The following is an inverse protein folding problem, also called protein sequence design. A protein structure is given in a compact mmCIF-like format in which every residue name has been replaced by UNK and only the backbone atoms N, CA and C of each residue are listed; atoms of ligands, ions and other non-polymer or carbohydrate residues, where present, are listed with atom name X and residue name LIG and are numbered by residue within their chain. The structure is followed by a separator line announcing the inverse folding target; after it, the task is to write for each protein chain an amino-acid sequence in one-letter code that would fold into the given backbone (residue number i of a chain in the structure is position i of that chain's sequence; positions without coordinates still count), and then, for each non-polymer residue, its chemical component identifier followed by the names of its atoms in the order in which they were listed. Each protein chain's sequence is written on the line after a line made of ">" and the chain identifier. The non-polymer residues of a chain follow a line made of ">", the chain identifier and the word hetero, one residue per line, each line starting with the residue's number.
data_IF_694667131561
#
_entry.id   IF_694667131561
#
_cell.length_a   1.000
_cell.length_b   1.000
_cell.length_c   1.000
_cell.angle_alpha   90.00
_cell.angle_beta   90.00
_cell.angle_gamma   90.00
#
_symmetry.space_group_name_H-M   'P 1'
#
loop_
_entity.id
_entity.type
_entity.pdbx_description
1 polymer ?
#
# COMPACT_ATOMS: atom_id res chain seq x y z
N UNK A 1 -20.88 -13.85 29.86
CA UNK A 1 -20.31 -12.33 29.88
C UNK A 1 -19.00 -12.39 29.03
N UNK A 2 -18.58 -11.93 28.54
CA UNK A 2 -17.35 -11.87 26.85
C UNK A 2 -16.23 -10.99 28.14
N UNK A 3 -14.95 -10.99 27.56
CA UNK A 3 -14.46 -10.00 26.62
C UNK A 3 -14.21 -10.63 25.32
N UNK A 4 -14.40 -9.42 24.19
CA UNK A 4 -14.12 -9.83 22.98
C UNK A 4 -12.59 -9.07 22.84
N UNK A 5 -11.73 -9.82 22.68
CA UNK A 5 -10.36 -9.48 21.99
C UNK A 5 -10.56 -9.77 20.94
N UNK A 6 -10.30 -8.56 20.02
CA UNK A 6 -10.48 -8.01 18.34
C UNK A 6 -9.58 -9.02 17.81
N UNK A 7 -9.24 -10.05 17.53
CA UNK A 7 -7.54 -10.69 17.37
C UNK A 7 -7.34 -10.10 15.62
N UNK A 8 -6.18 -9.18 15.71
CA UNK A 8 -6.03 -8.47 14.74
C UNK A 8 -4.28 -9.93 14.32
N UNK A 9 -5.17 -10.80 13.46
CA UNK A 9 -4.43 -12.03 13.00
C UNK A 9 -3.10 -11.48 11.73
N UNK A 10 -1.90 -11.13 12.52
CA UNK A 10 -0.89 -10.96 11.29
C UNK A 10 -0.47 -12.18 11.09
N UNK A 11 -0.88 -12.50 9.57
CA UNK A 11 -0.09 -13.33 9.01
C UNK A 11 0.38 -12.68 7.76
N UNK A 12 1.46 -12.93 7.11
CA UNK A 12 2.13 -12.49 6.07
C UNK A 12 1.31 -13.34 4.88
N UNK A 13 0.33 -13.18 4.57
CA UNK A 13 0.38 -13.91 3.23
C UNK A 13 1.51 -14.08 2.13
N UNK A 14 2.39 -15.17 1.79
CA UNK A 14 2.98 -15.71 0.91
C UNK A 14 2.57 -14.77 -0.85
N UNK A 15 4.09 -14.21 -1.56
CA UNK A 15 3.31 -13.40 -2.39
C UNK A 15 2.66 -14.22 -3.57
N UNK A 16 2.37 -15.40 -3.63
CA UNK A 16 1.45 -16.56 -4.29
C UNK A 16 -0.11 -16.17 -3.65
N UNK A 17 -0.32 -15.74 -2.60
CA UNK A 17 -1.98 -16.05 -2.36
C UNK A 17 -2.72 -16.91 -2.24
N UNK A 18 -1.65 -17.90 -1.58
CA UNK A 18 -2.15 -19.40 -1.32
C UNK A 18 -3.14 -19.49 0.21
N UNK A 19 -3.09 -18.41 1.15
CA UNK A 19 -3.73 -18.11 2.18
C UNK A 19 -5.23 -17.43 1.87
N UNK A 20 -5.32 -16.58 0.59
CA UNK A 20 -7.02 -16.39 0.53
C UNK A 20 -8.03 -17.06 -0.20
N UNK A 21 -8.93 -16.60 0.42
CA UNK A 21 -9.57 -15.80 1.43
C UNK A 21 -9.25 -15.72 2.85
N UNK A 22 -9.38 -14.78 3.89
CA UNK A 22 -8.94 -15.47 5.15
C UNK A 22 -10.56 -15.72 5.20
N UNK A 23 -10.46 -17.37 6.58
CA UNK A 23 -12.07 -17.20 6.69
C UNK A 23 -12.91 -16.08 7.86
N UNK A 24 -11.98 -14.86 7.86
CA UNK A 24 -12.62 -13.94 8.88
C UNK A 24 -13.39 -12.84 7.32
N UNK A 25 -14.20 -11.97 7.43
CA UNK A 25 -14.19 -11.13 7.01
C UNK A 25 -14.85 -9.46 7.85
N UNK A 26 -14.60 -8.47 7.30
CA UNK A 26 -13.25 -8.19 6.33
C UNK A 26 -11.84 -8.29 6.81
N UNK A 27 -11.04 -8.09 6.10
CA UNK A 27 -9.10 -8.46 6.07
C UNK A 27 -8.57 -7.65 5.54
N UNK A 28 -7.24 -7.36 5.76
CA UNK A 28 -6.26 -6.46 5.19
C UNK A 28 -4.83 -7.05 5.05
N UNK A 29 -4.61 -7.28 4.16
CA UNK A 29 -3.64 -7.79 3.29
C UNK A 29 -2.21 -6.79 3.27
N UNK A 30 -1.38 -6.88 3.80
CA UNK A 30 0.00 -5.69 3.80
C UNK A 30 0.78 -6.76 3.14
N UNK A 31 1.49 -5.84 2.00
CA UNK A 31 2.68 -6.70 0.81
C UNK A 31 3.96 -5.70 0.99
N UNK A 32 4.75 -5.86 1.58
CA UNK A 32 6.11 -4.80 1.29
C UNK A 32 7.60 -6.12 1.80
N UNK A 33 7.54 -6.28 -0.02
CA UNK A 33 8.80 -6.37 -0.27
C UNK A 33 10.48 -5.81 -0.06
N UNK A 34 11.31 -6.55 0.39
CA UNK A 34 12.74 -5.75 0.49
C UNK A 34 13.41 -4.84 -0.40
N UNK A 35 12.98 -5.24 -1.78
CA UNK A 35 13.09 -4.54 -2.99
C UNK A 35 14.75 -4.48 -3.89
N UNK A 36 15.43 -5.60 -3.36
CA UNK A 36 16.94 -6.05 -3.99
C UNK A 36 16.94 -7.24 -5.18
N UNK A 37 15.57 -7.47 -5.30
CA UNK A 37 15.71 -8.54 -6.47
C UNK A 37 14.95 -7.70 -7.53
N UNK A 38 15.64 -7.85 -8.75
CA UNK A 38 15.05 -7.23 -10.61
C UNK A 38 14.15 -7.89 -10.25
N UNK A 39 12.80 -7.00 -10.81
CA UNK A 39 11.69 -7.44 -10.62
C UNK A 39 10.67 -8.07 -9.99
N UNK A 40 11.21 -7.26 -8.80
CA UNK A 40 9.85 -7.58 -7.46
C UNK A 40 8.81 -6.70 -7.55
N UNK A 41 8.97 -5.43 -8.07
CA UNK A 41 7.80 -4.66 -8.60
C UNK A 41 7.06 -5.52 -9.51
N UNK A 42 7.06 -5.80 -10.72
CA UNK A 42 6.29 -6.82 -11.71
C UNK A 42 5.98 -7.81 -10.49
N UNK A 43 6.57 -8.52 -10.03
CA UNK A 43 5.56 -9.65 -9.23
C UNK A 43 4.69 -9.31 -8.55
N UNK A 44 4.77 -8.63 -7.71
CA UNK A 44 4.23 -7.52 -6.49
C UNK A 44 3.10 -6.73 -7.43
N UNK A 45 3.32 -6.19 -9.00
CA UNK A 45 2.00 -5.86 -9.54
C UNK A 45 1.09 -7.38 -9.78
N UNK A 46 1.70 -8.22 -10.04
CA UNK A 46 1.01 -9.65 -10.40
C UNK A 46 0.00 -10.51 -9.07
N UNK A 47 1.23 -9.98 -8.54
CA UNK A 47 0.42 -10.78 -6.79
C UNK A 47 -1.01 -10.22 -6.34
N UNK A 48 -0.74 -8.88 -6.56
CA UNK A 48 -2.28 -7.57 -6.51
C UNK A 48 -3.37 -8.18 -7.57
N UNK A 49 -2.84 -8.43 -8.46
CA UNK A 49 -3.89 -8.57 -9.51
C UNK A 49 -4.50 -10.23 -8.85
N UNK A 50 -3.64 -11.03 -8.81
CA UNK A 50 -4.09 -12.89 -8.26
C UNK A 50 -4.94 -12.51 -7.08
N UNK A 51 -3.89 -11.88 -5.91
CA UNK A 51 -4.77 -11.72 -4.50
C UNK A 51 -6.49 -11.01 -4.57
N UNK A 52 -6.55 -9.46 -5.85
CA UNK A 52 -7.50 -9.02 -5.52
C UNK A 52 -8.64 -10.17 -6.51
N UNK A 53 -8.34 -10.68 -7.61
CA UNK A 53 -9.46 -11.91 -8.45
C UNK A 53 -10.22 -12.72 -7.00
N UNK A 54 -8.91 -13.14 -6.46
CA UNK A 54 -9.28 -14.11 -5.21
C UNK A 54 -9.99 -14.19 -4.00
N UNK A 55 -9.57 -12.58 -3.60
CA UNK A 55 -10.52 -11.74 -2.94
C UNK A 55 -11.12 -10.18 -3.19
N UNK A 56 -11.83 -9.77 -3.80
CA UNK A 56 -11.77 -8.46 -4.51
C UNK A 56 -12.31 -7.14 -3.50
N UNK A 57 -12.99 -7.78 -2.46
CA UNK A 57 -13.03 -7.14 -1.37
C UNK A 57 -12.26 -6.61 0.07
N UNK A 58 -10.93 -7.58 -0.27
CA UNK A 58 -9.66 -7.15 0.85
C UNK A 58 -9.42 -5.97 0.38
N UNK A 59 -8.79 -5.24 1.32
CA UNK A 59 -7.69 -3.98 1.57
C UNK A 59 -6.40 -4.51 1.13
N UNK A 60 -5.63 -4.08 0.21
CA UNK A 60 -4.38 -4.63 -0.44
C UNK A 60 -3.30 -3.49 -0.03
N UNK A 61 -2.20 -3.65 0.49
CA UNK A 61 -1.01 -2.47 0.26
C UNK A 61 0.11 -2.66 -0.49
N UNK A 62 0.47 -2.21 -1.23
CA UNK A 62 1.71 -2.49 -1.85
C UNK A 62 2.83 -1.35 -2.49
N UNK A 63 3.76 -1.17 -2.95
CA UNK A 63 4.32 -0.34 -3.51
C UNK A 63 4.14 -0.88 -5.30
N UNK A 64 4.58 0.09 -6.32
CA UNK A 64 4.49 -0.11 -7.44
C UNK A 64 3.58 -0.79 -7.86
N UNK A 65 2.80 -0.35 -8.81
CA UNK A 65 1.11 -0.22 -9.36
C UNK A 65 0.91 0.21 -10.09
N UNK A 66 1.76 0.80 -11.16
CA UNK A 66 1.59 1.56 -12.20
C UNK A 66 0.61 1.21 -13.26
N UNK A 67 0.89 -0.52 -13.44
CA UNK A 67 0.35 -1.47 -14.72
C UNK A 67 -0.61 -1.92 -14.19
N UNK A 68 -1.81 -1.92 -13.12
CA UNK A 68 -2.60 -2.94 -12.56
C UNK A 68 -4.07 -2.86 -13.20
N UNK A 69 -4.73 -3.34 -13.94
CA UNK A 69 -5.90 -3.29 -13.88
C UNK A 69 -7.50 -3.14 -12.69
N UNK A 70 -6.42 -3.16 -11.56
CA UNK A 70 -7.46 -3.56 -10.34
C UNK A 70 -8.18 -2.29 -10.38
N UNK A 71 -9.52 -2.21 -9.78
CA UNK A 71 -10.30 -0.96 -9.52
C UNK A 71 -10.35 -0.33 -7.72
N UNK A 72 -10.57 0.50 -7.59
CA UNK A 72 -10.37 1.24 -6.42
C UNK A 72 -9.22 1.68 -5.93
N UNK A 73 -7.94 2.03 -6.79
CA UNK A 73 -6.91 1.71 -6.27
C UNK A 73 -6.16 3.58 -5.99
N UNK A 74 -5.78 3.51 -4.86
CA UNK A 74 -5.65 4.90 -4.40
C UNK A 74 -3.87 4.58 -4.41
N UNK A 75 -3.30 5.25 -4.68
CA UNK A 75 -1.98 5.83 -4.23
C UNK A 75 -1.61 7.10 -3.58
N UNK A 76 -0.20 6.48 -2.83
CA UNK A 76 0.42 7.10 -1.68
C UNK A 76 2.05 7.60 -1.83
N UNK A 77 1.86 8.35 -2.22
CA UNK A 77 3.57 9.08 -2.37
C UNK A 77 4.02 9.90 -1.34
N UNK A 78 5.54 9.27 -0.48
CA UNK A 78 6.06 10.15 0.20
C UNK A 78 7.64 10.70 -0.25
N UNK A 79 7.81 11.85 -0.26
CA UNK A 79 9.29 12.02 -0.50
C UNK A 79 9.74 12.97 0.81
N UNK A 80 11.00 12.54 1.06
CA UNK A 80 11.96 12.87 2.15
C UNK A 80 12.94 13.89 1.52
N UNK A 81 13.19 13.73 0.54
CA UNK A 81 14.38 14.58 -0.38
C UNK A 81 14.49 14.63 -2.11
N UNK A 82 14.77 15.24 -2.84
CA UNK A 82 14.78 15.42 -4.19
C UNK A 82 15.75 13.88 -4.65
N UNK A 83 15.20 13.53 -5.53
CA UNK A 83 15.98 11.72 -6.19
C UNK A 83 17.68 12.35 -6.09
N UNK A 84 18.37 11.25 -5.80
CA UNK A 84 19.58 11.23 -6.02
C UNK A 84 19.98 10.55 -7.06
N UNK A 85 21.65 10.71 -7.48
CA UNK A 85 21.92 9.68 -7.95
C UNK A 85 22.77 8.75 -7.81
N UNK A 86 22.74 8.23 -6.27
CA UNK A 86 23.19 7.63 -5.80
C UNK A 86 21.83 6.69 -5.00
N UNK A 87 22.28 5.02 -5.01
CA UNK A 87 21.26 4.07 -4.69
C UNK A 87 20.86 4.44 -3.27
N UNK A 88 19.97 5.09 -3.13
CA UNK A 88 19.66 5.94 -1.83
C UNK A 88 18.08 5.97 -1.60
N UNK A 89 17.25 5.94 -0.63
CA UNK A 89 15.85 6.00 -0.26
C UNK A 89 15.58 7.20 -0.04
N UNK A 90 14.49 8.10 -1.08
CA UNK A 90 15.04 9.10 -1.41
C UNK A 90 12.82 9.55 -0.62
N UNK A 91 12.46 8.60 -1.40
CA UNK A 91 10.92 8.36 -0.60
C UNK A 91 10.75 7.17 -0.67
N UNK A 92 8.94 6.56 -0.25
CA UNK A 92 8.14 6.14 -0.81
C UNK A 92 7.36 5.94 -0.84
N UNK A 93 6.01 5.20 -1.68
CA UNK A 93 4.97 4.91 -2.16
C UNK A 93 4.34 3.57 -1.28
N UNK A 94 2.61 3.99 -1.49
CA UNK A 94 1.98 2.47 -1.32
C UNK A 94 1.09 2.88 -1.94
N UNK A 95 0.30 1.77 -2.34
CA UNK A 95 -0.89 2.08 -3.38
C UNK A 95 -1.87 0.68 -2.62
N UNK A 96 -3.12 1.27 -2.34
CA UNK A 96 -4.39 0.56 -1.51
C UNK A 96 -5.22 0.09 -2.54
N UNK A 97 -5.48 -1.13 -2.58
CA UNK A 97 -7.15 -1.25 -3.07
C UNK A 97 -8.41 -1.54 -2.76
N UNK A 98 -9.54 -1.09 -2.71
CA UNK A 98 -10.05 -1.03 -2.12
C UNK A 98 -10.39 0.05 -0.31
N UNK A 99 -9.73 1.22 -0.60
CA UNK A 99 -9.41 1.98 0.41
C UNK A 99 -10.69 2.23 1.09
N UNK A 100 -10.97 1.99 2.21
CA UNK A 100 -11.72 2.36 3.24
C UNK A 100 -12.27 4.10 3.20
N UNK A 101 -13.25 4.07 3.26
CA UNK A 101 -13.77 5.99 2.37
C UNK A 101 -13.10 6.96 3.29
N UNK A 102 -12.73 6.80 4.68
CA UNK A 102 -12.30 7.76 5.65
C UNK A 102 -10.75 7.71 5.43
N UNK A 103 -10.00 7.01 4.80
CA UNK A 103 -8.64 6.97 4.30
C UNK A 103 -8.39 8.23 3.71
N UNK A 104 -8.53 8.40 2.51
CA UNK A 104 -8.59 9.57 1.82
C UNK A 104 -8.51 10.58 2.70
N UNK A 105 -9.41 11.14 3.41
CA UNK A 105 -9.55 11.92 4.10
C UNK A 105 -8.42 12.68 5.80
N UNK A 106 -8.34 10.88 5.95
CA UNK A 106 -7.10 11.07 6.94
C UNK A 106 -5.65 11.36 6.82
N UNK A 107 -5.48 10.50 5.58
CA UNK A 107 -4.40 10.91 5.12
C UNK A 107 -4.15 12.51 4.24
N UNK A 108 -4.96 13.24 3.89
CA UNK A 108 -5.02 14.46 3.48
C UNK A 108 -4.70 15.36 4.53
N UNK A 109 -5.34 15.12 5.61
CA UNK A 109 -5.03 15.46 7.81
C UNK A 109 -3.80 15.59 8.06
N UNK A 110 -3.17 13.62 7.47
CA UNK A 110 -2.13 13.65 8.27
C UNK A 110 -0.53 13.79 7.60
N UNK A 111 -0.69 13.52 5.82
CA UNK A 111 0.26 13.81 5.17
C UNK A 111 1.23 14.99 5.22
N UNK A 112 0.69 16.46 5.08
CA UNK A 112 1.11 18.01 5.90
C UNK A 112 2.16 18.27 6.61
N UNK A 113 1.54 17.72 7.96
CA UNK A 113 2.02 17.13 9.40
C UNK A 113 3.46 16.14 9.03
N UNK A 114 3.29 14.92 8.44
CA UNK A 114 3.87 14.24 7.91
C UNK A 114 5.38 14.59 7.43
N UNK A 115 4.81 15.27 6.44
CA UNK A 115 5.76 16.40 5.52
C UNK A 115 6.79 17.78 6.06
N UNK A 116 5.73 18.41 6.97
CA UNK A 116 6.76 19.18 7.97
C UNK A 116 7.64 18.71 8.76
N UNK A 117 7.51 17.54 8.95
CA UNK A 117 8.30 16.39 10.46
C UNK A 117 9.54 15.72 9.60
N UNK A 118 9.34 14.59 8.48
CA UNK A 118 9.87 14.17 8.11
C UNK A 118 10.98 14.29 7.51
N UNK A 119 10.45 15.41 6.11
CA UNK A 119 11.46 16.24 5.07
C UNK A 119 13.16 16.35 5.37
N UNK A 120 13.79 15.63 4.86
CA UNK A 120 15.41 15.78 5.05
C UNK A 120 15.56 17.19 4.75
N UNK A 121 15.40 17.15 2.95
CA UNK A 121 16.02 18.21 2.46
C UNK A 121 14.84 18.74 1.52
N UNK A 122 14.88 20.05 0.64
CA UNK A 122 13.98 20.01 0.00
C UNK A 122 14.77 20.34 -1.32
N UNK A 123 14.06 20.43 -2.96
CA UNK A 123 12.05 20.06 -2.64
C UNK A 123 11.97 18.67 -1.93
N UNK A 124 10.56 18.21 -1.59
CA UNK A 124 10.49 16.84 -1.18
C UNK A 124 8.48 17.38 -1.79
N UNK A 125 8.42 16.07 -1.92
CA UNK A 125 7.14 16.19 -1.96
C UNK A 125 5.95 15.04 -1.91
N UNK A 126 4.71 15.04 -1.66
CA UNK A 126 3.60 14.09 -1.09
C UNK A 126 2.87 14.02 -2.53
N UNK A 127 2.17 12.64 -2.72
CA UNK A 127 1.05 12.73 -3.61
C UNK A 127 -0.17 11.51 -3.20
N UNK A 128 -0.99 12.04 -3.15
CA UNK A 128 -2.61 10.85 -2.96
C UNK A 128 -3.15 10.82 -4.24
N UNK A 129 -3.26 10.07 -5.13
CA UNK A 129 -3.83 9.85 -6.47
C UNK A 129 -4.64 8.81 -6.67
N UNK A 130 -5.74 8.63 -6.77
CA UNK A 130 -6.65 7.42 -7.48
C UNK A 130 -6.06 6.90 -8.83
N UNK A 131 -5.07 6.08 -9.08
CA UNK A 131 -5.10 5.42 -10.47
C UNK A 131 -6.13 4.58 -11.32
N UNK A 132 -7.13 4.21 -10.51
CA UNK A 132 -8.27 3.63 -10.85
C UNK A 132 -9.66 3.72 -10.00
N UNK A 133 -10.61 4.72 -10.69
CA UNK A 133 -11.97 5.11 -9.90
C UNK A 133 -12.38 4.50 -8.94
N UNK A 134 -13.26 5.69 -8.32
CA UNK A 134 -13.61 5.64 -6.97
C UNK A 134 -15.17 4.74 -6.79
#
# INVERSE_FOLDING_TARGET
>A
MSPLSAGWCWRQPSADGAHLPLKEKPGLVLVGPPFEEEGEFDRLAEGLQRAHRRWPGAVVSGQGAEETSVPKLLEVGFEIRPPSADPSLDGSGMVVVNPPFTLEGELRTLLPVLHRLLTVEKPAHWTLEWLAGE
#
